data_IF_302929335860
#
_entry.id   IF_302929335860
#
_cell.length_a   1.000
_cell.length_b   1.000
_cell.length_c   1.000
_cell.angle_alpha   90.00
_cell.angle_beta   90.00
_cell.angle_gamma   90.00
#
_symmetry.space_group_name_H-M   'P 1'
#
loop_
_entity.id
_entity.type
_entity.pdbx_description
1 polymer ?
#
# COMPACT_ATOMS: atom_id res chain seq x y z
N UNK A 1 -7.25 -0.12 33.74
CA UNK A 1 -6.19 -0.49 34.33
C UNK A 1 -4.87 -2.16 33.64
N UNK A 2 -3.95 -1.65 33.24
CA UNK A 2 -3.17 -3.01 33.18
C UNK A 2 -3.62 -3.94 33.74
N UNK A 3 -3.70 -5.47 33.59
CA UNK A 3 -3.70 -6.30 34.77
C UNK A 3 -2.63 -6.72 34.85
N UNK A 4 -1.78 -6.75 35.81
CA UNK A 4 -0.81 -7.61 36.37
C UNK A 4 -1.15 -9.41 36.23
N UNK A 5 -1.81 -9.79 35.47
CA UNK A 5 -2.44 -11.00 35.19
C UNK A 5 -1.58 -11.45 34.10
N UNK A 6 -1.17 -12.52 33.84
CA UNK A 6 -0.30 -13.32 32.79
C UNK A 6 -2.37 -13.94 31.97
N UNK A 7 -2.02 -13.82 31.00
CA UNK A 7 -2.42 -14.04 29.98
C UNK A 7 -2.71 -15.84 29.30
N UNK A 8 -3.48 -16.50 29.51
CA UNK A 8 -2.97 -17.87 28.89
C UNK A 8 -3.11 -17.96 27.56
N UNK A 9 -3.81 -16.70 26.96
CA UNK A 9 -4.40 -16.89 25.40
C UNK A 9 -3.11 -16.24 24.62
N UNK A 10 -2.53 -15.82 25.51
CA UNK A 10 -1.17 -14.64 24.68
C UNK A 10 0.40 -15.15 24.99
N UNK A 11 1.09 -15.35 24.01
CA UNK A 11 2.19 -16.22 24.31
C UNK A 11 3.28 -15.10 23.94
N UNK A 12 3.89 -14.61 24.58
CA UNK A 12 4.92 -13.26 23.96
C UNK A 12 6.71 -13.91 23.51
N UNK A 13 7.25 -14.16 22.54
CA UNK A 13 8.55 -14.35 22.68
C UNK A 13 9.48 -13.65 21.90
N UNK A 14 10.60 -13.19 22.28
CA UNK A 14 11.99 -12.21 22.41
C UNK A 14 13.02 -12.83 21.58
N UNK A 15 12.55 -12.58 20.31
CA UNK A 15 14.31 -13.08 19.12
C UNK A 15 14.67 -11.75 18.78
N UNK A 16 15.24 -11.12 19.69
CA UNK A 16 16.01 -9.90 19.30
C UNK A 16 17.50 -10.45 19.26
N UNK A 17 18.14 -11.27 19.76
CA UNK A 17 18.96 -11.41 20.37
C UNK A 17 19.52 -12.44 19.37
N UNK A 18 18.69 -12.86 18.10
CA UNK A 18 19.00 -14.42 17.28
C UNK A 18 19.54 -13.72 15.94
N UNK A 19 20.05 -14.05 14.96
CA UNK A 19 20.02 -14.05 13.49
C UNK A 19 18.99 -14.39 13.45
N UNK A 20 18.71 -13.67 11.74
CA UNK A 20 17.37 -14.21 11.12
C UNK A 20 16.48 -16.06 10.71
N UNK A 21 18.28 -16.61 10.56
CA UNK A 21 17.98 -17.96 10.26
C UNK A 21 17.12 -18.45 11.71
N UNK A 22 17.89 -18.25 12.74
CA UNK A 22 17.72 -19.12 14.00
C UNK A 22 16.07 -18.51 14.61
N UNK A 23 16.06 -17.29 14.23
CA UNK A 23 14.37 -16.56 14.22
C UNK A 23 13.41 -17.08 13.74
N UNK A 24 13.80 -17.78 12.21
CA UNK A 24 12.73 -18.43 11.87
C UNK A 24 12.41 -19.97 12.36
N UNK A 25 13.88 -20.32 12.60
CA UNK A 25 13.66 -21.56 12.94
C UNK A 25 12.89 -22.28 14.56
N UNK A 26 13.23 -20.96 15.39
CA UNK A 26 12.48 -20.65 16.60
C UNK A 26 10.64 -20.18 16.75
N UNK A 27 10.45 -19.59 15.85
CA UNK A 27 9.19 -19.45 15.25
C UNK A 27 8.67 -20.74 14.66
N UNK A 28 9.18 -21.47 13.86
CA UNK A 28 8.66 -22.81 13.44
C UNK A 28 8.61 -23.73 14.52
N UNK A 29 9.59 -23.92 15.44
CA UNK A 29 9.46 -24.80 16.41
C UNK A 29 8.17 -24.42 17.26
N UNK A 30 8.19 -22.75 17.71
CA UNK A 30 6.79 -22.42 18.51
C UNK A 30 5.84 -23.28 18.02
N UNK A 31 5.59 -22.74 16.56
CA UNK A 31 4.51 -23.34 15.67
C UNK A 31 3.91 -25.13 15.99
N UNK A 32 5.26 -25.70 15.60
CA UNK A 32 5.19 -27.00 15.76
C UNK A 32 4.86 -27.85 17.60
N UNK A 33 5.29 -27.00 18.42
CA UNK A 33 5.22 -27.21 20.02
C UNK A 33 3.76 -27.12 20.27
N UNK A 34 3.28 -25.33 19.61
CA UNK A 34 2.16 -24.73 20.31
C UNK A 34 0.68 -24.96 19.51
N UNK A 35 0.02 -26.01 20.52
CA UNK A 35 -1.45 -25.95 19.49
C UNK A 35 -2.65 -24.93 19.99
N UNK A 36 -3.20 -24.74 19.10
CA UNK A 36 -4.45 -24.11 18.87
C UNK A 36 -4.73 -22.13 18.92
N UNK A 37 -2.93 -21.79 18.34
CA UNK A 37 -3.40 -20.06 18.25
C UNK A 37 -3.97 -20.53 16.41
N UNK A 38 -4.50 -19.53 16.64
CA UNK A 38 -5.33 -18.70 15.49
C UNK A 38 -4.99 -17.59 15.24
N UNK A 39 -3.88 -16.97 15.75
CA UNK A 39 -3.32 -15.51 15.85
C UNK A 39 -2.02 -15.60 16.08
N UNK A 40 -0.82 -15.48 14.32
CA UNK A 40 0.77 -15.20 15.07
C UNK A 40 0.78 -13.69 14.50
N UNK A 41 1.40 -13.29 15.39
CA UNK A 41 1.98 -11.62 15.17
C UNK A 41 3.43 -11.57 14.89
N UNK A 42 3.81 -11.28 14.50
CA UNK A 42 5.35 -10.72 13.82
C UNK A 42 5.51 -9.39 13.41
N UNK A 43 6.45 -9.03 14.57
CA UNK A 43 6.79 -7.69 14.65
C UNK A 43 8.55 -7.99 14.98
N UNK A 44 9.44 -7.25 13.61
CA UNK A 44 9.11 -6.97 12.57
C UNK A 44 9.68 -7.51 11.36
N UNK A 45 8.69 -8.16 10.16
CA UNK A 45 8.82 -8.99 9.34
C UNK A 45 10.14 -8.88 8.66
N UNK A 46 10.65 -7.72 8.52
CA UNK A 46 12.30 -7.69 7.94
C UNK A 46 13.45 -7.85 8.69
N UNK A 47 13.39 -8.64 10.25
CA UNK A 47 14.03 -8.68 11.17
C UNK A 47 14.09 -10.55 10.83
N UNK A 48 13.43 -11.17 9.57
CA UNK A 48 13.59 -12.45 9.28
C UNK A 48 14.42 -12.70 8.06
N UNK A 49 15.66 -11.93 7.52
CA UNK A 49 15.93 -11.62 6.18
C UNK A 49 16.93 -10.93 6.72
N UNK A 50 18.23 -10.96 6.22
CA UNK A 50 19.92 -10.92 6.17
C UNK A 50 19.62 -9.26 5.17
N UNK A 51 18.92 -9.45 4.04
CA UNK A 51 18.75 -8.63 3.12
C UNK A 51 17.30 -8.54 2.73
N UNK A 52 16.85 -7.17 2.73
CA UNK A 52 15.73 -6.87 2.48
C UNK A 52 15.44 -6.49 1.07
N UNK A 53 16.38 -6.29 0.41
CA UNK A 53 16.61 -6.33 -1.23
C UNK A 53 16.56 -7.50 -2.24
N UNK A 54 17.22 -8.45 -1.25
CA UNK A 54 17.29 -9.60 -1.68
C UNK A 54 15.77 -10.48 -2.38
N UNK A 55 15.30 -10.63 -3.78
CA UNK A 55 14.23 -10.93 -3.98
C UNK A 55 14.32 -12.72 -3.72
N UNK A 56 15.07 -13.22 -3.57
CA UNK A 56 14.92 -14.98 -3.72
C UNK A 56 15.11 -14.64 -1.98
N UNK A 57 15.45 -14.38 -1.29
CA UNK A 57 15.21 -14.45 0.28
C UNK A 57 13.91 -13.62 0.42
N UNK A 58 13.34 -13.00 -0.10
CA UNK A 58 11.78 -12.20 0.10
C UNK A 58 10.94 -13.68 -0.28
N UNK A 59 10.95 -14.06 -1.61
CA UNK A 59 10.34 -14.92 -1.82
C UNK A 59 10.53 -16.24 -0.95
N UNK A 60 11.61 -16.79 -0.65
CA UNK A 60 11.89 -17.90 0.47
C UNK A 60 10.54 -17.59 2.00
N UNK A 61 11.16 -16.15 2.18
CA UNK A 61 9.99 -16.28 3.59
C UNK A 61 8.67 -16.14 3.28
N UNK A 62 8.20 -15.52 2.14
CA UNK A 62 6.85 -15.22 1.98
C UNK A 62 6.32 -16.72 1.69
N UNK A 63 7.18 -17.82 1.08
CA UNK A 63 6.62 -19.34 1.17
C UNK A 63 6.66 -19.69 2.26
N UNK A 64 7.52 -19.35 3.22
CA UNK A 64 7.57 -20.05 4.55
C UNK A 64 6.20 -19.57 5.24
N UNK A 65 5.85 -18.26 5.25
CA UNK A 65 4.45 -17.39 5.91
C UNK A 65 3.48 -18.32 5.17
N UNK A 66 3.46 -18.56 4.21
CA UNK A 66 1.83 -19.19 3.58
C UNK A 66 1.34 -21.13 3.60
N UNK A 67 3.27 -21.47 4.20
CA UNK A 67 3.15 -22.61 4.07
C UNK A 67 2.45 -23.29 5.68
N UNK A 68 3.33 -21.94 6.79
CA UNK A 68 3.13 -21.87 8.24
C UNK A 68 1.48 -21.58 8.54
N UNK A 69 0.76 -20.99 7.04
CA UNK A 69 -0.60 -20.26 7.25
C UNK A 69 -1.58 -21.42 7.35
N UNK A 70 -1.17 -22.55 6.49
CA UNK A 70 -1.97 -23.68 5.72
C UNK A 70 -1.51 -24.62 6.84
N UNK A 71 -0.47 -24.95 7.08
CA UNK A 71 0.02 -26.17 7.77
C UNK A 71 -0.59 -26.28 9.05
N UNK A 72 -0.86 -25.08 10.03
CA UNK A 72 -0.96 -24.77 11.02
C UNK A 72 -2.42 -23.99 11.05
N UNK A 73 -3.27 -24.01 9.95
CA UNK A 73 -4.13 -23.34 10.50
C UNK A 73 -4.94 -22.36 11.25
N UNK A 74 -3.45 -21.23 10.96
CA UNK A 74 -3.56 -19.98 11.59
C UNK A 74 -3.37 -19.07 10.70
N UNK A 75 -4.04 -17.13 11.45
CA UNK A 75 -3.71 -16.40 10.03
C UNK A 75 -2.47 -15.37 10.76
N UNK A 76 -1.50 -15.07 9.92
CA UNK A 76 -0.04 -14.44 10.80
C UNK A 76 -0.09 -13.00 10.00
N UNK A 77 -0.30 -12.24 11.14
CA UNK A 77 0.16 -10.64 11.10
C UNK A 77 1.25 -10.18 10.39
N UNK A 78 1.89 -9.45 10.06
CA UNK A 78 3.11 -9.26 9.82
C UNK A 78 2.98 -7.48 9.83
N UNK A 79 4.20 -7.63 10.48
CA UNK A 79 4.57 -5.90 10.41
C UNK A 79 5.39 -5.61 10.00
N UNK A 80 5.56 -4.33 9.15
CA UNK A 80 6.57 -3.84 8.04
C UNK A 80 6.90 -2.51 8.19
N UNK A 81 7.63 -1.60 8.40
CA UNK A 81 7.82 -0.39 8.41
C UNK A 81 7.97 0.03 6.56
N UNK A 82 7.01 1.21 6.34
CA UNK A 82 7.19 2.01 5.11
C UNK A 82 8.39 2.85 5.30
N UNK A 83 8.92 2.92 3.91
CA UNK A 83 10.21 3.80 3.48
C UNK A 83 9.19 5.63 4.23
N UNK A 84 10.65 6.50 4.68
CA UNK A 84 10.42 7.44 5.01
C UNK A 84 10.02 8.40 3.96
N UNK A 85 10.71 8.42 2.87
CA UNK A 85 10.15 9.19 1.42
C UNK A 85 9.05 9.18 0.56
N UNK A 86 8.72 7.80 0.09
CA UNK A 86 7.76 7.67 -0.82
C UNK A 86 6.13 7.04 -0.23
N UNK A 87 6.23 6.30 1.34
CA UNK A 87 5.23 5.29 1.45
C UNK A 87 4.99 4.31 1.08
N UNK A 88 6.29 3.79 0.13
CA UNK A 88 5.90 2.53 -0.44
C UNK A 88 6.64 1.64 0.75
N UNK A 89 6.04 0.39 0.76
CA UNK A 89 6.89 -0.88 1.32
C UNK A 89 8.40 -0.85 1.08
N UNK A 90 8.26 -1.62 2.33
CA UNK A 90 10.45 -1.41 2.10
C UNK A 90 10.92 -3.12 1.91
N UNK A 91 11.88 -2.59 0.45
CA UNK A 91 12.53 -3.39 -0.30
C UNK A 91 11.78 -4.63 -0.84
N UNK A 92 12.02 -5.57 -1.09
CA UNK A 92 11.39 -6.76 -2.43
C UNK A 92 10.47 -7.52 -1.38
N UNK A 93 10.55 -7.46 0.07
CA UNK A 93 9.85 -8.53 0.92
C UNK A 93 8.48 -7.27 0.70
N UNK A 94 8.29 -6.13 1.25
CA UNK A 94 7.32 -5.45 1.16
C UNK A 94 6.49 -5.61 -0.32
N UNK A 95 6.81 -5.49 -1.27
CA UNK A 95 6.28 -6.10 -2.95
C UNK A 95 5.68 -7.41 -2.91
N UNK A 96 6.54 -8.41 -2.25
CA UNK A 96 5.76 -9.67 -2.14
C UNK A 96 5.10 -9.86 -1.13
N UNK A 97 4.81 -9.17 -0.09
CA UNK A 97 4.00 -9.11 1.01
C UNK A 97 2.57 -8.32 0.80
N UNK A 98 2.53 -7.16 -0.18
CA UNK A 98 1.50 -6.66 -0.98
C UNK A 98 1.03 -7.78 -2.05
N UNK A 99 1.94 -8.43 -2.61
CA UNK A 99 0.97 -8.91 -3.80
C UNK A 99 0.68 -10.51 -3.31
N UNK A 100 0.60 -11.13 -1.53
CA UNK A 100 0.69 -12.48 -1.04
C UNK A 100 -0.55 -11.88 -0.08
N UNK A 101 -0.43 -10.76 0.30
CA UNK A 101 -1.14 -10.27 1.35
C UNK A 101 -3.04 -10.36 1.35
N UNK A 102 -3.77 -10.86 1.61
CA UNK A 102 -5.31 -10.58 2.00
C UNK A 102 -5.36 -9.35 2.04
N UNK A 103 -5.25 -9.11 3.27
CA UNK A 103 -5.24 -7.45 3.86
C UNK A 103 -3.96 -6.60 3.76
N UNK A 104 -3.71 -5.52 3.51
CA UNK A 104 -2.66 -4.62 3.42
C UNK A 104 -3.47 -3.26 4.32
N UNK A 105 -2.65 -2.88 5.39
CA UNK A 105 -3.41 -1.64 6.58
C UNK A 105 -1.92 -0.66 6.41
N UNK A 106 -2.02 0.24 6.11
CA UNK A 106 -1.41 1.38 6.31
C UNK A 106 -1.58 2.38 7.83
N UNK A 107 -0.88 2.15 8.53
CA UNK A 107 -1.28 2.87 9.88
C UNK A 107 -0.19 4.41 9.66
N UNK A 108 -0.87 5.39 9.92
CA UNK A 108 0.12 6.59 9.53
C UNK A 108 -0.20 7.43 11.09
N UNK A 109 0.77 8.20 11.67
CA UNK A 109 0.62 9.36 12.32
C UNK A 109 -0.03 10.69 11.66
N UNK A 110 -1.07 11.50 12.15
CA UNK A 110 -1.71 13.16 11.73
C UNK A 110 -0.72 13.49 11.88
N UNK A 111 -0.69 14.47 11.11
CA UNK A 111 0.46 15.65 10.89
C UNK A 111 0.28 16.73 11.85
N UNK A 112 -1.23 16.62 12.16
CA UNK A 112 -1.81 18.24 13.15
C UNK A 112 -1.72 17.63 14.66
N UNK A 113 -1.88 16.31 14.48
CA UNK A 113 -1.85 15.51 16.31
C UNK A 113 -1.56 14.42 16.42
N UNK A 114 -0.16 14.29 16.43
CA UNK A 114 0.75 13.34 16.46
C UNK A 114 0.21 11.99 17.45
N UNK A 115 -0.94 12.56 18.77
CA UNK A 115 -1.66 11.94 19.17
C UNK A 115 -2.54 10.70 18.25
N UNK A 116 -3.17 10.81 17.29
CA UNK A 116 -3.74 10.12 16.90
C UNK A 116 -3.42 9.75 15.62
N UNK A 117 -3.41 8.34 15.33
CA UNK A 117 -3.00 7.18 14.54
C UNK A 117 -4.40 7.08 13.40
N UNK A 118 -4.18 7.80 12.10
CA UNK A 118 -5.05 6.81 10.97
C UNK A 118 -4.23 5.55 10.53
N UNK A 119 -6.17 4.74 10.06
CA UNK A 119 -5.91 2.92 9.55
C UNK A 119 -6.10 4.02 8.70
N UNK A 120 -6.00 3.08 7.50
CA UNK A 120 -6.41 3.18 5.93
C UNK A 120 -6.18 1.81 5.59
N UNK A 121 -7.06 1.26 4.73
CA UNK A 121 -7.31 -0.14 3.86
C UNK A 121 -6.04 0.29 2.81
N UNK A 122 -4.98 -0.18 2.38
CA UNK A 122 -4.66 -0.13 1.23
C UNK A 122 -4.33 -1.36 0.05
N UNK A 123 -4.65 -2.41 0.02
CA UNK A 123 -4.95 -3.18 -0.32
C UNK A 123 -6.39 -4.40 0.20
N UNK A 124 -6.87 -4.85 -0.66
CA UNK A 124 -8.19 -5.93 0.50
C UNK A 124 -8.50 -6.31 -0.89
N UNK A 125 -8.69 -7.80 -0.79
CA UNK A 125 -8.93 -8.87 -1.63
C UNK A 125 -10.48 -9.25 -1.22
N UNK A 126 -11.39 -8.58 -0.06
CA UNK A 126 -12.88 -8.64 0.29
C UNK A 126 -12.91 -7.15 0.47
N UNK A 127 -14.17 -7.20 0.60
CA UNK A 127 -14.93 -6.08 1.35
C UNK A 127 -13.77 -4.46 1.90
N UNK A 128 -14.22 -3.79 1.42
CA UNK A 128 -13.24 -2.92 1.81
C UNK A 128 -13.87 -2.27 2.84
N UNK A 129 -13.29 -1.70 4.32
CA UNK A 129 -13.41 -0.94 5.63
C UNK A 129 -13.50 -0.07 5.73
N UNK A 130 -14.15 1.51 5.86
CA UNK A 130 -13.96 2.68 5.81
C UNK A 130 -13.14 2.94 6.82
N UNK A 131 -12.09 3.78 6.39
CA UNK A 131 -10.58 4.82 7.07
C UNK A 131 -11.61 5.05 8.70
N UNK A 132 -10.92 4.53 9.50
CA UNK A 132 -10.60 4.64 10.66
C UNK A 132 -9.52 5.73 11.78
N UNK A 133 -9.47 5.90 12.51
CA UNK A 133 -8.70 6.62 13.45
C UNK A 133 -8.23 6.25 14.63
N UNK A 134 -7.17 6.27 15.75
CA UNK A 134 -7.24 5.82 17.35
C UNK A 134 -6.38 6.72 18.10
N UNK A 135 -6.18 7.03 19.17
CA UNK A 135 -5.28 7.50 20.19
C UNK A 135 -5.09 6.68 20.94
N UNK A 136 -4.11 6.98 21.81
CA UNK A 136 -3.65 5.97 23.06
C UNK A 136 -4.12 7.00 24.11
N UNK A 137 -4.90 6.31 25.14
CA UNK A 137 -5.13 6.97 26.21
C UNK A 137 -4.03 6.82 27.38
N UNK A 138 -4.28 7.72 28.40
CA UNK A 138 -3.28 7.64 29.75
C UNK A 138 -3.14 6.29 30.25
N UNK A 139 -4.08 5.05 30.03
CA UNK A 139 -4.41 4.27 30.51
C UNK A 139 -3.24 3.00 29.93
N UNK A 140 -2.90 3.59 28.77
CA UNK A 140 -1.92 2.74 27.08
C UNK A 140 -2.70 1.96 26.32
N UNK A 141 -4.18 1.63 26.32
CA UNK A 141 -5.16 1.60 25.10
C UNK A 141 -5.58 2.09 24.40
N UNK A 142 -5.47 1.45 22.88
CA UNK A 142 -6.17 2.29 21.95
C UNK A 142 -8.07 2.43 22.06
N UNK A 143 -8.06 4.20 21.99
CA UNK A 143 -9.24 4.17 22.18
C UNK A 143 -10.00 4.97 20.67
N UNK A 144 -11.28 4.32 20.20
CA UNK A 144 -11.46 4.88 18.46
C UNK A 144 -11.93 6.24 18.46
N UNK A 145 -11.34 7.40 17.69
CA UNK A 145 -11.41 8.90 17.72
C UNK A 145 -12.75 8.71 17.03
N UNK A 146 -13.73 8.71 17.10
CA UNK A 146 -15.48 8.44 16.88
C UNK A 146 -15.54 10.10 16.37
N UNK A 147 -16.10 10.23 14.88
CA UNK A 147 -16.27 11.07 13.95
C UNK A 147 -15.12 12.29 13.67
N UNK A 148 -13.66 11.81 13.67
CA UNK A 148 -12.67 11.91 13.53
C UNK A 148 -12.72 11.64 11.81
N UNK A 149 -12.72 12.61 10.78
CA UNK A 149 -12.25 12.62 9.62
C UNK A 149 -10.65 12.13 8.90
N UNK A 150 -10.33 11.32 8.58
CA UNK A 150 -9.06 10.53 8.25
C UNK A 150 -8.84 11.30 7.19
N UNK A 151 -7.99 12.26 7.25
CA UNK A 151 -7.35 13.29 6.14
C UNK A 151 -7.13 12.03 5.24
N UNK A 152 -8.01 12.13 4.02
CA UNK A 152 -7.88 11.93 2.64
C UNK A 152 -6.59 12.28 2.15
N UNK A 153 -5.74 11.62 2.24
CA UNK A 153 -4.19 11.74 1.64
C UNK A 153 -4.66 12.40 -0.02
N UNK A 154 -5.15 13.79 -0.14
CA UNK A 154 -5.10 14.08 -1.41
C UNK A 154 -3.96 13.55 -1.99
N UNK A 155 -4.27 12.63 -2.72
CA UNK A 155 -3.03 11.71 -3.82
C UNK A 155 -2.00 12.59 -3.95
N UNK A 156 -1.25 13.15 -3.35
CA UNK A 156 0.34 13.84 -3.55
C UNK A 156 1.17 12.44 -3.86
N UNK A 157 0.36 11.62 -3.41
CA UNK A 157 2.03 10.27 -3.41
C UNK A 157 1.60 9.22 -4.11
N UNK A 158 0.35 9.21 -4.61
CA UNK A 158 -0.24 8.02 -5.75
C UNK A 158 0.59 8.26 -7.16
N UNK A 159 1.38 7.42 -7.90
CA UNK A 159 1.81 8.12 -9.08
C UNK A 159 0.63 7.88 -9.97
N UNK A 160 0.39 8.95 -11.08
CA UNK A 160 -0.56 9.25 -11.86
C UNK A 160 -0.82 8.33 -13.02
N UNK A 161 0.42 7.37 -12.91
CA UNK A 161 0.42 5.98 -13.38
C UNK A 161 -0.28 5.00 -13.16
N UNK A 162 -0.41 4.85 -11.91
CA UNK A 162 -1.28 3.87 -11.08
C UNK A 162 -2.74 4.45 -10.38
N UNK A 163 -3.58 5.40 -10.83
CA UNK A 163 -4.54 5.99 -11.06
C UNK A 163 -5.50 4.64 -11.98
N UNK A 164 -6.73 4.90 -11.41
CA UNK A 164 -7.51 4.09 -11.75
C UNK A 164 -7.85 3.77 -13.26
N UNK A 165 -8.58 3.57 -14.06
CA UNK A 165 -9.07 4.23 -15.84
C UNK A 165 -10.28 4.51 -15.54
N UNK A 166 -11.05 4.77 -14.48
CA UNK A 166 -12.16 5.30 -14.50
C UNK A 166 -11.87 7.12 -14.32
N UNK A 167 -10.54 7.15 -13.26
CA UNK A 167 -10.19 8.49 -13.04
C UNK A 167 -9.10 9.26 -14.73
N UNK A 168 -9.10 8.41 -15.16
CA UNK A 168 -8.13 8.56 -16.30
C UNK A 168 -9.29 9.15 -17.22
N UNK A 169 -10.25 8.41 -17.48
CA UNK A 169 -11.50 8.40 -18.34
C UNK A 169 -11.95 9.97 -17.97
N UNK A 170 -12.25 10.34 -16.76
CA UNK A 170 -13.59 11.37 -16.12
C UNK A 170 -12.24 12.46 -16.84
N UNK A 171 -11.09 12.64 -16.46
CA UNK A 171 -10.21 13.88 -16.50
C UNK A 171 -10.11 13.94 -18.29
N UNK A 172 -9.39 13.10 -18.62
CA UNK A 172 -9.15 12.81 -20.20
C UNK A 172 -10.37 13.21 -21.18
N UNK A 173 -11.85 12.85 -20.87
CA UNK A 173 -12.63 12.70 -21.31
C UNK A 173 -13.58 14.20 -21.51
N UNK A 174 -13.45 14.98 -19.95
CA UNK A 174 -13.91 16.39 -19.88
C UNK A 174 -12.91 17.10 -20.34
N UNK A 175 -11.64 17.33 -20.74
CA UNK A 175 -10.61 18.47 -21.12
C UNK A 175 -10.43 17.83 -22.76
N UNK A 176 -10.38 16.80 -22.92
CA UNK A 176 -9.61 16.61 -24.52
C UNK A 176 -10.76 16.53 -25.54
N UNK A 177 -12.36 15.98 -24.92
CA UNK A 177 -13.63 15.86 -25.85
C UNK A 177 -13.48 17.05 -26.95
N UNK A 178 -13.72 18.09 -26.47
CA UNK A 178 -13.97 19.63 -26.20
C UNK A 178 -12.58 20.36 -27.22
N UNK A 179 -11.27 20.19 -26.82
CA UNK A 179 -10.38 21.06 -27.27
C UNK A 179 -9.63 20.42 -28.21
N UNK A 180 -8.53 21.49 -28.97
CA UNK A 180 -8.02 21.48 -30.23
C UNK A 180 -6.53 20.56 -29.57
N UNK A 181 -6.67 19.62 -30.21
CA UNK A 181 -5.43 18.62 -29.79
C UNK A 181 -4.00 19.20 -29.78
N UNK A 182 -3.53 19.56 -28.78
CA UNK A 182 -1.84 19.53 -28.98
C UNK A 182 -0.95 18.80 -29.73
N UNK A 183 -0.35 19.61 -30.49
CA UNK A 183 0.50 19.64 -31.60
C UNK A 183 1.97 19.36 -31.48
N UNK A 184 2.42 19.68 -30.09
CA UNK A 184 3.61 19.30 -29.44
C UNK A 184 3.50 18.81 -28.50
N UNK A 185 4.69 17.88 -28.10
CA UNK A 185 4.82 17.33 -27.09
C UNK A 185 4.80 18.08 -25.26
N UNK A 186 5.36 18.93 -25.45
CA UNK A 186 5.36 19.89 -24.35
C UNK A 186 4.37 20.63 -23.95
N UNK A 187 3.46 21.08 -25.22
CA UNK A 187 1.90 21.24 -24.80
C UNK A 187 1.51 20.12 -24.77
N UNK A 188 1.44 18.84 -25.08
CA UNK A 188 0.33 18.11 -24.53
C UNK A 188 0.94 17.99 -22.85
N UNK A 189 2.22 17.80 -22.63
CA UNK A 189 2.59 17.70 -21.11
C UNK A 189 2.19 19.02 -20.00
N UNK A 190 2.15 19.90 -20.90
CA UNK A 190 1.45 21.04 -20.26
C UNK A 190 0.29 21.12 -19.74
N UNK A 191 -0.37 20.44 -20.71
CA UNK A 191 -1.89 20.89 -20.65
C UNK A 191 -2.62 19.35 -19.81
N UNK A 192 -2.10 18.23 -19.54
CA UNK A 192 -2.02 17.26 -18.59
C UNK A 192 -1.69 17.44 -17.28
N UNK A 193 -0.59 18.05 -17.49
CA UNK A 193 -0.32 18.72 -16.31
C UNK A 193 -1.16 20.05 -15.17
N UNK A 194 -1.93 20.73 -16.45
CA UNK A 194 -2.74 21.48 -15.63
C UNK A 194 -4.05 20.87 -15.60
N UNK A 195 -4.72 19.97 -15.99
CA UNK A 195 -6.07 18.96 -15.83
C UNK A 195 -6.10 18.47 -14.64
N UNK A 196 -5.00 17.50 -15.13
CA UNK A 196 -4.46 16.72 -13.51
C UNK A 196 -4.68 17.36 -12.14
N UNK A 197 -3.59 18.60 -11.99
CA UNK A 197 -3.46 19.72 -10.82
C UNK A 197 -5.04 19.73 -10.62
N UNK A 198 -6.16 20.50 -11.54
CA UNK A 198 -7.63 20.97 -11.35
C UNK A 198 -8.17 19.94 -11.06
N UNK A 199 -7.73 18.45 -10.92
CA UNK A 199 -8.44 17.54 -9.86
C UNK A 199 -7.96 17.03 -8.96
N UNK A 200 -6.99 17.85 -8.61
CA UNK A 200 -6.41 17.76 -7.14
C UNK A 200 -4.78 16.65 -7.30
N UNK A 201 -4.49 16.18 -8.58
CA UNK A 201 -3.60 15.39 -8.96
C UNK A 201 -2.27 16.10 -9.12
N UNK A 202 -1.85 17.04 -8.71
CA UNK A 202 -0.67 18.19 -9.10
C UNK A 202 1.11 17.64 -8.85
N UNK A 203 1.40 17.24 -10.07
CA UNK A 203 2.81 16.54 -9.90
C UNK A 203 3.77 17.30 -10.99
N UNK A 204 4.93 16.75 -10.42
CA UNK A 204 5.68 17.18 -11.60
C UNK A 204 6.12 16.88 -13.34
N UNK A 205 6.55 17.74 -13.75
CA UNK A 205 6.97 16.92 -14.96
C UNK A 205 7.43 15.88 -15.51
N UNK A 206 8.26 15.15 -14.71
CA UNK A 206 8.44 13.52 -15.09
C UNK A 206 7.54 12.55 -14.83
N UNK A 207 7.05 13.20 -13.87
CA UNK A 207 5.90 12.29 -13.52
C UNK A 207 4.78 12.40 -14.80
N UNK A 208 4.67 13.75 -15.04
CA UNK A 208 3.24 13.49 -16.49
C UNK A 208 3.77 13.01 -17.45
N UNK A 209 5.68 12.95 -17.81
CA UNK A 209 5.89 12.44 -18.83
C UNK A 209 6.08 11.09 -18.79
N UNK A 210 6.03 10.45 -17.49
CA UNK A 210 5.56 8.95 -17.10
C UNK A 210 4.19 8.59 -17.43
N UNK A 211 3.19 9.14 -17.47
CA UNK A 211 1.71 9.56 -17.26
C UNK A 211 1.51 9.25 -18.83
N UNK A 212 2.21 10.27 -20.17
CA UNK A 212 2.17 10.33 -21.30
C UNK A 212 2.33 8.71 -22.22
N UNK A 213 3.65 8.42 -21.79
CA UNK A 213 4.26 7.36 -22.00
C UNK A 213 2.90 5.86 -21.92
N UNK A 214 2.54 5.99 -19.86
CA UNK A 214 2.00 5.35 -20.22
C UNK A 214 0.34 4.83 -20.87
N UNK A 215 -0.15 6.08 -21.22
CA UNK A 215 -1.63 6.86 -22.06
C UNK A 215 -1.44 6.46 -23.15
N UNK A 216 0.03 6.20 -23.23
CA UNK A 216 0.07 5.91 -25.21
C UNK A 216 0.34 4.18 -25.55
N UNK A 217 0.81 3.83 -23.94
CA UNK A 217 0.74 2.40 -24.23
C UNK A 217 -0.28 1.68 -23.97
N UNK A 218 -1.23 2.15 -23.76
CA UNK A 218 -2.62 1.83 -23.22
C UNK A 218 -3.75 2.42 -24.74
N UNK A 219 -2.73 2.51 -25.66
CA UNK A 219 -3.92 3.44 -27.18
C UNK A 219 -4.72 4.63 -26.54
N UNK A 220 -5.35 4.97 -25.50
CA UNK A 220 -5.48 5.84 -24.88
C UNK A 220 -5.29 7.43 -25.14
N UNK A 221 -4.34 7.35 -25.69
CA UNK A 221 -3.44 8.56 -25.97
C UNK A 221 -2.40 8.11 -27.75
N UNK A 222 -3.35 9.02 -28.99
CA UNK A 222 -2.11 8.23 -30.01
C UNK A 222 -1.35 9.79 -30.80
N UNK A 223 -0.59 9.37 -31.60
CA UNK A 223 -0.15 10.95 -32.50
C UNK A 223 -0.10 9.93 -33.35
N UNK A 224 -0.91 11.47 -34.57
CA UNK A 224 -0.94 11.28 -35.89
C UNK A 224 -0.11 12.91 -36.29
N UNK A 225 -0.67 13.23 -37.52
CA UNK A 225 -0.23 14.61 -38.43
C UNK A 225 -0.81 15.83 -37.56
N UNK A 226 -1.55 15.86 -36.90
CA UNK A 226 -2.57 16.80 -36.75
C UNK A 226 -2.14 17.17 -35.33
N UNK A 227 -1.72 16.40 -34.23
CA UNK A 227 -1.50 16.22 -32.94
C UNK A 227 -1.37 14.95 -32.36
N UNK A 228 -1.61 15.32 -30.99
CA UNK A 228 -2.47 14.19 -29.88
C UNK A 228 -3.95 14.47 -29.86
N UNK A 229 -3.99 12.93 -29.74
CA UNK A 229 -5.78 12.32 -29.60
C UNK A 229 -6.11 11.65 -28.39
N UNK A 230 -7.21 11.81 -27.72
CA UNK A 230 -7.40 11.34 -26.78
C UNK A 230 -8.54 10.02 -27.33
N UNK A 231 -8.49 8.83 -27.36
CA UNK A 231 -9.35 7.72 -27.64
C UNK A 231 -10.25 7.35 -26.43
N UNK A 232 -11.45 7.02 -26.10
CA UNK A 232 -11.69 6.43 -25.14
C UNK A 232 -12.15 4.61 -25.57
N UNK A 233 -11.45 4.48 -25.13
CA UNK A 233 -10.83 2.99 -24.87
C UNK A 233 -11.87 2.41 -23.91
N UNK A 234 -12.13 2.70 -22.84
CA UNK A 234 -12.71 2.12 -21.68
C UNK A 234 -14.20 2.02 -21.68
N UNK A 235 -15.17 2.75 -22.74
CA UNK A 235 -16.11 2.36 -23.56
C UNK A 235 -16.27 1.66 -24.21
N UNK A 236 -15.65 0.43 -24.08
CA UNK A 236 -15.92 -0.85 -25.48
C UNK A 236 -15.79 -1.84 -24.88
N UNK A 237 -15.99 -2.34 -23.21
CA UNK A 237 -16.26 -3.56 -23.09
C UNK A 237 -17.52 -3.53 -22.36
N UNK A 238 -18.60 -4.30 -23.44
CA UNK A 238 -19.70 -4.46 -22.71
C UNK A 238 -19.67 -5.71 -23.40
#
# INVERSE_FOLDING_TARGET
>A
MPTNKDCDRITFIGLREYNPSLRISLIDYALRKSKGYGLVIIDGLRDLMYDINNAKEATDVMTMLMAWTSKHNLHIHCVLHLNKNDNNTRGHIGTELENKAETVLVISKDKQNTNISEVRPMHMRDREFSSFAFSINEESMPVLEEGYQVTVVKSKDVPLTSLSEDIHQEILGENFASHVPPTKYTELVDTLRMVYADKGYKRGINAVKALVKRLMEMDVLTKDRDGYHYHDTFSQTV
#
